data_IF_442843603985
#
_entry.id   IF_442843603985
#
_cell.length_a   1.000
_cell.length_b   1.000
_cell.length_c   1.000
_cell.angle_alpha   90.00
_cell.angle_beta   90.00
_cell.angle_gamma   90.00
#
_symmetry.space_group_name_H-M   'P 1'
#
loop_
_entity.id
_entity.type
_entity.pdbx_description
1 polymer ?
#
# COMPACT_ATOMS: atom_id res chain seq x y z
N UNK A 1 17.71 31.09 -1.21
CA UNK A 1 17.23 30.20 -2.22
C UNK A 1 16.09 29.04 -1.23
N UNK A 2 14.96 28.97 -1.38
CA UNK A 2 13.93 27.80 -0.43
C UNK A 2 13.55 27.52 -1.95
N UNK A 3 14.11 25.78 -1.93
CA UNK A 3 13.23 24.82 -3.07
C UNK A 3 12.24 23.86 -1.81
N UNK A 4 11.52 24.19 -1.30
CA UNK A 4 10.33 23.44 -0.47
C UNK A 4 9.15 23.70 -0.88
N UNK A 5 8.76 23.55 -2.07
CA UNK A 5 6.90 24.00 -1.89
C UNK A 5 6.32 22.97 -3.50
N UNK A 6 7.11 22.86 -3.83
CA UNK A 6 6.45 21.99 -5.99
C UNK A 6 5.80 20.62 -5.40
N UNK A 7 6.60 19.63 -4.34
CA UNK A 7 6.13 18.17 -4.28
C UNK A 7 4.78 18.00 -3.78
N UNK A 8 3.99 19.15 -3.14
CA UNK A 8 2.70 19.02 -2.35
C UNK A 8 1.74 19.65 -3.61
N UNK A 9 1.85 19.97 -4.37
CA UNK A 9 1.39 20.69 -5.14
C UNK A 9 0.08 19.73 -6.33
N UNK A 10 1.17 19.01 -7.15
CA UNK A 10 1.04 17.88 -7.66
C UNK A 10 -0.25 16.62 -7.25
N UNK A 11 -0.40 16.67 -6.03
CA UNK A 11 -0.88 15.30 -5.10
C UNK A 11 -2.91 16.25 -5.49
N UNK A 12 -3.25 17.84 -5.56
CA UNK A 12 -3.93 18.26 -5.82
C UNK A 12 -4.83 18.18 -6.75
N UNK A 13 -3.86 17.76 -8.03
CA UNK A 13 -4.60 18.09 -9.22
C UNK A 13 -5.21 16.80 -10.19
N UNK A 14 -4.72 15.61 -9.40
CA UNK A 14 -5.44 14.20 -9.71
C UNK A 14 -6.79 13.77 -8.85
N UNK A 15 -7.14 14.28 -7.86
CA UNK A 15 -8.10 13.66 -6.76
C UNK A 15 -8.85 14.35 -7.09
N UNK A 16 -10.03 13.72 -8.26
CA UNK A 16 -11.23 13.80 -8.64
C UNK A 16 -12.34 13.69 -8.03
N UNK A 17 -13.46 15.04 -7.57
CA UNK A 17 -13.97 15.07 -6.37
C UNK A 17 -15.33 13.81 -6.42
N UNK A 18 -15.60 13.02 -5.70
CA UNK A 18 -17.11 12.35 -5.56
C UNK A 18 -17.09 11.80 -4.30
N UNK A 19 -17.85 13.47 -3.74
CA UNK A 19 -18.43 13.24 -2.09
C UNK A 19 -20.12 12.93 -2.54
N UNK A 20 -20.74 11.85 -2.10
CA UNK A 20 -21.58 11.69 -1.61
C UNK A 20 -22.42 10.22 -1.62
N UNK A 21 -22.47 9.29 0.10
CA UNK A 21 -23.99 9.42 0.01
C UNK A 21 -23.83 8.74 1.67
N UNK A 22 -24.36 9.37 2.42
CA UNK A 22 -24.02 8.48 3.68
C UNK A 22 -25.26 7.18 4.17
N UNK A 23 -24.81 6.02 4.24
CA UNK A 23 -25.59 4.96 4.85
C UNK A 23 -25.33 4.57 6.26
N UNK A 24 -26.13 4.94 7.34
CA UNK A 24 -25.69 4.13 8.73
C UNK A 24 -26.11 2.54 9.08
N UNK A 25 -25.63 1.73 9.84
CA UNK A 25 -25.84 0.74 10.63
C UNK A 25 -25.36 -0.66 9.43
N UNK A 26 -24.76 -1.27 9.99
CA UNK A 26 -25.12 -1.97 11.26
C UNK A 26 -23.17 -2.59 12.45
N UNK A 27 -23.86 -2.73 13.67
CA UNK A 27 -23.01 -2.95 14.74
C UNK A 27 -22.40 -3.83 14.95
N UNK A 28 -20.74 -4.26 14.30
CA UNK A 28 -19.68 -5.06 14.53
C UNK A 28 -18.98 -4.32 15.72
N UNK A 29 -18.87 -4.72 16.65
CA UNK A 29 -17.93 -4.38 17.57
C UNK A 29 -16.37 -5.43 17.00
N UNK A 30 -15.92 -4.66 15.88
CA UNK A 30 -14.68 -5.08 15.78
C UNK A 30 -13.72 -4.15 15.97
N UNK A 31 -12.62 -3.96 16.93
CA UNK A 31 -11.94 -3.06 17.19
C UNK A 31 -10.87 -2.72 16.64
N UNK A 32 -11.15 -1.50 15.74
CA UNK A 32 -10.29 -0.79 14.95
C UNK A 32 -8.85 -1.02 15.18
N UNK A 33 -7.85 -1.74 14.29
CA UNK A 33 -6.19 -1.89 14.70
C UNK A 33 -5.95 0.18 14.13
N UNK A 34 -5.66 0.40 15.40
CA UNK A 34 -4.98 1.89 15.26
C UNK A 34 -3.52 1.40 15.55
N UNK A 35 -2.72 2.65 14.72
CA UNK A 35 -1.24 2.71 15.04
C UNK A 35 -0.77 2.45 16.33
N UNK A 36 -1.34 1.97 17.33
CA UNK A 36 -1.51 1.48 18.80
C UNK A 36 -0.54 0.39 18.84
N UNK A 37 -2.01 -0.46 18.25
CA UNK A 37 -1.95 -2.08 18.11
C UNK A 37 -0.48 -2.07 17.02
N UNK A 38 0.13 -1.55 16.39
CA UNK A 38 1.24 -1.62 15.58
C UNK A 38 2.26 -2.08 16.26
N UNK A 39 2.48 -0.62 17.05
CA UNK A 39 3.47 -0.61 17.68
C UNK A 39 3.62 -1.27 19.02
N UNK A 40 2.17 -1.86 19.74
CA UNK A 40 2.96 -2.84 21.27
C UNK A 40 3.29 -3.90 20.61
N UNK A 41 2.44 -4.97 19.72
CA UNK A 41 2.33 -5.93 19.64
C UNK A 41 3.06 -6.77 18.87
N UNK A 42 3.93 -6.30 17.69
CA UNK A 42 4.71 -6.93 16.74
C UNK A 42 6.49 -6.61 17.02
N UNK A 43 6.98 -7.43 17.79
CA UNK A 43 8.54 -7.01 17.95
C UNK A 43 8.86 -7.81 16.78
N UNK A 44 8.57 -8.81 16.22
CA UNK A 44 9.53 -9.53 15.25
C UNK A 44 9.36 -9.11 14.24
N UNK A 45 9.75 -9.37 13.02
CA UNK A 45 9.72 -9.01 11.53
C UNK A 45 8.49 -9.93 11.65
N UNK A 46 8.57 -11.25 11.72
CA UNK A 46 7.47 -11.79 10.79
C UNK A 46 6.40 -11.86 11.64
N UNK A 47 6.38 -11.22 12.92
CA UNK A 47 4.40 -10.98 13.48
C UNK A 47 4.36 -9.70 13.09
N UNK A 48 5.16 -8.80 12.44
CA UNK A 48 4.45 -7.63 11.30
C UNK A 48 3.71 -8.44 10.45
N UNK A 49 4.41 -9.53 9.57
CA UNK A 49 3.68 -10.05 8.53
C UNK A 49 2.42 -10.36 8.89
N UNK A 50 2.38 -11.86 9.87
CA UNK A 50 1.31 -12.13 10.33
C UNK A 50 0.22 -11.55 10.81
N UNK A 51 0.13 -10.16 11.25
CA UNK A 51 -0.38 -9.16 11.47
C UNK A 51 -0.56 -8.15 10.51
N UNK A 52 -0.59 -7.72 9.53
CA UNK A 52 -0.52 -7.50 8.37
C UNK A 52 -1.64 -8.71 7.39
N UNK A 53 -0.87 -9.88 7.37
CA UNK A 53 -2.34 -10.62 6.65
C UNK A 53 -3.39 -10.95 7.72
N UNK A 54 -3.64 -11.05 8.77
CA UNK A 54 -4.51 -11.58 9.19
C UNK A 54 -5.41 -9.88 9.71
N UNK A 55 -5.23 -9.02 9.72
CA UNK A 55 -5.47 -7.62 9.40
C UNK A 55 -6.38 -6.95 8.02
N UNK A 56 -5.65 -7.83 6.54
CA UNK A 56 -6.22 -7.47 5.74
C UNK A 56 -7.68 -8.08 5.28
N UNK A 57 -8.27 -9.26 6.17
CA UNK A 57 -9.35 -9.76 6.32
C UNK A 57 -10.52 -8.76 6.14
N UNK A 58 -9.91 -7.19 6.83
CA UNK A 58 -11.00 -6.35 7.09
C UNK A 58 -10.34 -5.34 5.89
N UNK A 59 -12.02 -4.80 5.18
CA UNK A 59 -12.00 -4.07 3.82
C UNK A 59 -11.13 -2.58 4.06
N UNK A 60 -11.61 -2.75 5.21
CA UNK A 60 -11.33 -0.79 5.83
C UNK A 60 -9.93 -0.91 6.00
N UNK A 61 -9.31 -1.97 6.56
CA UNK A 61 -7.86 -1.45 6.76
C UNK A 61 -7.17 -1.50 5.39
N UNK A 62 -7.45 -2.60 4.19
CA UNK A 62 -7.14 -2.46 3.41
C UNK A 62 -6.70 -1.49 1.99
N UNK A 63 -8.08 -0.13 2.84
CA UNK A 63 -7.70 0.67 2.37
C UNK A 63 -7.14 1.88 2.51
N UNK A 64 -6.25 1.69 3.70
CA UNK A 64 -5.37 2.46 4.54
C UNK A 64 -3.77 2.05 4.20
N UNK A 65 -3.43 2.92 3.35
CA UNK A 65 -2.49 3.03 2.51
C UNK A 65 -1.55 2.78 3.51
N UNK A 66 -1.20 3.74 4.69
CA UNK A 66 -0.67 4.13 6.05
C UNK A 66 -0.01 2.83 6.47
N UNK A 67 -1.06 2.03 7.11
CA UNK A 67 -0.74 0.46 7.36
C UNK A 67 0.13 -0.47 6.55
N UNK A 68 -0.13 -0.37 5.36
CA UNK A 68 1.29 -0.67 4.58
C UNK A 68 2.46 0.28 4.73
N UNK A 69 2.80 1.13 4.44
CA UNK A 69 3.85 2.49 4.81
C UNK A 69 4.29 1.97 5.89
N UNK A 70 3.84 1.72 7.17
CA UNK A 70 4.70 1.93 8.26
C UNK A 70 4.92 0.22 8.34
N UNK A 71 4.45 -1.09 8.05
CA UNK A 71 4.57 -2.22 7.95
C UNK A 71 6.01 -2.64 7.25
N UNK A 72 5.98 -1.58 5.86
CA UNK A 72 7.34 -2.03 4.87
C UNK A 72 8.18 -1.23 4.84
N UNK A 73 8.13 0.33 5.69
CA UNK A 73 9.16 0.45 6.38
C UNK A 73 9.81 -0.26 7.46
N UNK A 74 9.22 -0.54 8.49
CA UNK A 74 9.90 -1.28 10.05
C UNK A 74 10.29 -2.47 8.95
N UNK A 75 9.64 -3.59 7.64
CA UNK A 75 10.46 -4.60 7.14
C UNK A 75 11.52 -4.29 7.11
N UNK A 76 11.81 -3.61 6.10
CA UNK A 76 12.80 -2.68 5.52
C UNK A 76 13.98 -2.53 6.21
N UNK A 77 13.83 -1.84 7.05
CA UNK A 77 14.63 -1.62 8.19
C UNK A 77 15.76 -2.68 8.81
N UNK A 78 14.57 -3.60 9.10
CA UNK A 78 14.92 -4.70 9.45
C UNK A 78 15.69 -5.85 8.48
N UNK A 79 15.91 -5.06 7.36
CA UNK A 79 16.46 -6.05 6.14
C UNK A 79 15.65 -7.27 6.08
N UNK A 80 14.10 -7.71 6.15
CA UNK A 80 13.80 -8.37 5.92
C UNK A 80 12.20 -8.31 4.66
N UNK A 81 13.08 -8.37 3.66
CA UNK A 81 12.32 -8.47 2.90
C UNK A 81 11.57 -9.74 1.83
N UNK A 82 11.69 -10.82 2.47
CA UNK A 82 10.99 -11.41 1.93
C UNK A 82 9.21 -11.23 2.42
N UNK A 83 9.34 -10.95 3.21
CA UNK A 83 7.96 -10.68 4.31
C UNK A 83 7.59 -9.75 3.87
N UNK A 84 8.32 -8.36 3.52
CA UNK A 84 7.23 -7.25 2.28
C UNK A 84 6.78 -8.11 1.27
N UNK A 85 7.52 -8.81 0.33
CA UNK A 85 6.69 -9.39 -0.62
C UNK A 85 5.77 -10.60 -0.27
N UNK A 86 5.44 -10.95 0.73
CA UNK A 86 4.44 -12.30 1.34
C UNK A 86 3.23 -11.13 1.71
N UNK A 87 3.54 -9.94 2.32
CA UNK A 87 2.78 -8.77 2.67
C UNK A 87 1.57 -8.49 0.93
N UNK A 88 2.61 -8.28 0.27
CA UNK A 88 2.29 -7.66 -1.37
C UNK A 88 1.17 -8.99 -1.75
N UNK A 89 1.72 -10.53 -2.17
CA UNK A 89 1.34 -11.55 -2.59
C UNK A 89 0.51 -11.53 -1.96
N UNK A 90 0.11 -11.86 -0.46
CA UNK A 90 -1.19 -11.70 0.23
C UNK A 90 -2.31 -10.77 0.03
N UNK A 91 -2.14 -9.89 -0.76
CA UNK A 91 -3.14 -8.92 -0.95
C UNK A 91 -4.10 -9.17 -2.40
N UNK A 92 -2.82 -9.83 -3.33
CA UNK A 92 -3.39 -10.04 -4.54
C UNK A 92 -4.67 -11.26 -4.33
N UNK A 93 -4.99 -12.09 -3.57
CA UNK A 93 -6.25 -12.80 -3.15
C UNK A 93 -7.86 -11.79 -3.35
N UNK A 94 -7.35 -10.02 -2.85
CA UNK A 94 -8.77 -9.65 -2.65
C UNK A 94 -9.45 -9.22 -3.77
N UNK A 95 -10.29 -8.68 -4.07
CA UNK A 95 -10.93 -7.72 -5.34
C UNK A 95 -9.86 -6.52 -5.77
N UNK A 96 -9.98 -5.82 -4.61
CA UNK A 96 -9.37 -4.77 -4.61
C UNK A 96 -8.01 -4.12 -5.18
N UNK A 97 -7.08 -5.59 -5.56
CA UNK A 97 -5.80 -6.26 -7.23
C UNK A 97 -6.34 -5.62 -8.00
N UNK A 98 -7.94 -5.46 -8.41
CA UNK A 98 -8.21 -4.57 -9.76
C UNK A 98 -8.18 -3.26 -10.07
N UNK A 99 -8.30 -2.67 -8.93
CA UNK A 99 -7.65 -1.51 -8.77
C UNK A 99 -6.77 -0.82 -8.95
N UNK A 100 -6.53 0.54 -9.93
CA UNK A 100 -5.32 0.81 -10.44
C UNK A 100 -4.46 1.39 -9.22
N UNK A 101 -4.93 2.56 -8.28
CA UNK A 101 -4.51 2.87 -7.43
C UNK A 101 -3.84 2.20 -6.14
N UNK A 102 -4.65 1.21 -5.84
CA UNK A 102 -4.35 -0.03 -4.86
C UNK A 102 -3.08 -0.83 -5.52
N UNK A 103 -2.96 -1.25 -6.72
CA UNK A 103 -1.87 -1.51 -7.41
C UNK A 103 -0.77 -0.94 -6.99
N UNK A 104 -0.78 0.20 -8.08
CA UNK A 104 0.25 1.80 -7.24
C UNK A 104 0.68 1.64 -6.32
N UNK A 105 0.09 1.70 -5.32
CA UNK A 105 0.23 1.75 -3.44
C UNK A 105 1.75 1.21 -3.45
N UNK A 106 1.43 -0.21 -3.57
CA UNK A 106 2.35 -1.78 -3.61
C UNK A 106 3.87 -1.43 -4.36
N UNK A 107 3.24 -0.86 -5.50
CA UNK A 107 4.61 -0.60 -6.55
C UNK A 107 5.83 0.48 -5.91
N UNK A 108 4.89 1.78 -5.60
CA UNK A 108 5.54 2.59 -4.72
C UNK A 108 6.76 2.06 -3.45
N UNK A 109 5.45 1.29 -2.57
CA UNK A 109 5.75 0.23 -1.48
C UNK A 109 7.41 -0.25 -1.55
N UNK A 110 7.35 -1.44 -2.71
CA UNK A 110 8.69 -1.82 -2.97
C UNK A 110 9.68 -0.64 -3.89
N UNK A 111 9.61 0.36 -4.12
CA UNK A 111 10.47 1.35 -5.00
C UNK A 111 10.62 2.04 -3.43
N UNK A 112 10.07 2.10 -1.96
CA UNK A 112 10.59 2.71 -1.00
C UNK A 112 11.46 2.00 0.00
N UNK A 113 10.87 0.26 -0.12
CA UNK A 113 11.72 -0.23 0.50
C UNK A 113 13.17 -0.94 -0.38
N UNK A 114 13.68 -0.37 -1.85
CA UNK A 114 14.33 -0.75 -2.67
C UNK A 114 14.84 -1.65 -3.01
N UNK A 115 13.57 -2.41 -3.49
CA UNK A 115 13.33 -2.87 -4.59
C UNK A 115 12.59 -3.40 -5.52
N UNK A 116 12.96 -2.20 -6.47
CA UNK A 116 12.66 -1.73 -7.75
C UNK A 116 12.44 -3.11 -8.74
N UNK A 117 13.07 -4.14 -8.92
CA UNK A 117 12.99 -5.38 -9.43
C UNK A 117 11.60 -5.85 -9.24
N UNK A 118 11.19 -6.22 -7.91
CA UNK A 118 9.62 -6.25 -7.62
C UNK A 118 8.48 -5.29 -7.78
N UNK A 119 8.96 -3.86 -8.15
CA UNK A 119 8.00 -2.57 -8.41
C UNK A 119 7.69 -3.18 -9.81
N UNK A 120 8.51 -3.64 -10.74
CA UNK A 120 8.60 -4.08 -11.65
C UNK A 120 8.08 -5.15 -12.50
N UNK A 121 8.59 -6.01 -11.54
CA UNK A 121 7.36 -7.43 -11.78
C UNK A 121 6.28 -7.18 -11.25
N UNK A 122 5.47 -6.71 -10.33
CA UNK A 122 4.22 -6.61 -9.90
C UNK A 122 3.34 -5.25 -11.10
N UNK A 123 4.53 -4.65 -11.71
CA UNK A 123 3.33 -3.55 -13.03
C UNK A 123 3.35 -4.47 -14.38
N UNK A 124 4.02 -5.25 -14.23
CA UNK A 124 4.05 -6.38 -15.28
C UNK A 124 3.08 -7.32 -15.63
N UNK A 125 2.66 -7.80 -14.04
CA UNK A 125 2.02 -8.61 -13.36
C UNK A 125 0.30 -7.91 -13.70
N UNK A 126 0.42 -6.82 -13.47
CA UNK A 126 -1.42 -6.37 -13.31
C UNK A 126 -1.95 -6.88 -14.44
N UNK A 127 -1.82 -6.62 -15.83
CA UNK A 127 -2.86 -7.24 -16.48
C UNK A 127 -3.42 -8.73 -16.43
N UNK A 128 -2.68 -9.27 -15.69
CA UNK A 128 -2.92 -10.81 -15.44
C UNK A 128 -4.04 -11.02 -13.98
N UNK A 129 -3.89 -9.74 -13.47
CA UNK A 129 -4.56 -9.41 -12.22
C UNK A 129 -6.26 -8.61 -12.37
N UNK A 130 -6.19 -8.77 -13.47
CA UNK A 130 -7.46 -7.56 -14.27
C UNK A 130 -7.53 -5.72 -13.91
N UNK A 131 -6.31 -5.80 -13.80
CA UNK A 131 -5.67 -4.50 -13.27
C UNK A 131 -5.58 -4.45 -14.89
N UNK A 132 -6.04 -2.75 -15.61
CA UNK A 132 -5.35 -2.47 -16.76
C UNK A 132 -4.24 -1.72 -16.71
N UNK A 133 -3.29 -1.54 -17.00
CA UNK A 133 -1.90 -0.48 -17.08
C UNK A 133 -2.84 0.58 -17.72
N UNK A 134 -1.99 1.78 -17.17
CA UNK A 134 -2.27 3.13 -17.42
C UNK A 134 -1.08 3.86 -17.68
N UNK A 135 -0.94 4.96 -18.27
CA UNK A 135 -0.38 6.14 -17.47
C UNK A 135 0.23 6.67 -16.36
N UNK A 136 -1.24 6.31 -15.74
CA UNK A 136 -1.00 6.54 -13.87
C UNK A 136 0.25 5.79 -13.60
N UNK A 137 -0.51 4.24 -13.61
CA UNK A 137 0.47 3.51 -13.43
C UNK A 137 2.08 3.41 -13.53
N UNK A 138 1.80 3.46 -14.87
CA UNK A 138 3.38 3.57 -15.44
C UNK A 138 4.00 4.61 -14.83
N UNK A 139 3.42 5.66 -14.90
CA UNK A 139 4.31 6.94 -13.59
C UNK A 139 4.67 6.81 -12.74
N UNK A 140 3.78 6.06 -11.73
CA UNK A 140 3.85 5.19 -10.72
C UNK A 140 5.12 4.71 -10.22
N UNK A 141 5.57 3.76 -11.59
CA UNK A 141 6.74 3.00 -11.73
C UNK A 141 7.92 3.97 -11.83
N UNK A 142 7.89 5.17 -12.75
CA UNK A 142 8.66 5.93 -12.75
C UNK A 142 9.06 6.82 -11.32
N UNK A 143 7.80 6.49 -10.64
CA UNK A 143 8.38 7.33 -9.22
C UNK A 143 8.92 6.57 -8.13
N UNK A 144 8.77 4.95 -8.34
CA UNK A 144 8.95 3.92 -7.66
C UNK A 144 10.63 3.93 -7.65
N UNK A 145 11.08 4.14 -9.22
CA UNK A 145 12.77 3.80 -9.52
C UNK A 145 13.44 5.31 -8.60
N UNK A 146 12.84 6.48 -8.60
CA UNK A 146 13.40 7.27 -8.28
C UNK A 146 13.55 7.40 -6.85
N UNK A 147 13.02 6.72 -5.72
CA UNK A 147 12.34 6.47 -4.40
C UNK A 147 13.50 5.37 -4.18
N UNK A 148 13.85 4.50 -5.18
CA UNK A 148 14.55 3.08 -4.69
C UNK A 148 15.99 3.39 -4.97
#
# INVERSE_FOLDING_TARGET
MSTFSTVHRLQRIFSGNNRKSARKIIDVKTTEPTISTLNHINHTPQGIVDFMKSSSICPEFRRRRFNYDIAVHRLAKAKYFSGIEEIIEHQKQYPDIRDESFVGCFILLYGNAKMYDHARKLFNEMPQLDCQRTVYSFNVLLESCIRS
#
